data_IF_921003069845
#
_entry.id   IF_921003069845
#
_cell.length_a   1.000
_cell.length_b   1.000
_cell.length_c   1.000
_cell.angle_alpha   90.00
_cell.angle_beta   90.00
_cell.angle_gamma   90.00
#
_symmetry.space_group_name_H-M   'P 1'
#
loop_
_entity.id
_entity.type
_entity.pdbx_description
1 polymer ?
#
# COMPACT_ATOMS: atom_id res chain seq x y z
N UNK A 1 -14.03 25.75 -13.24
CA UNK A 1 -14.65 24.58 -13.97
C UNK A 1 -14.03 24.18 -14.86
N UNK A 2 -13.30 24.60 -16.36
CA UNK A 2 -12.38 24.06 -16.93
C UNK A 2 -11.25 23.80 -16.00
N UNK A 3 -10.46 24.43 -15.19
CA UNK A 3 -9.16 24.31 -14.65
C UNK A 3 -9.25 23.06 -13.43
N UNK A 4 -10.51 23.08 -12.70
CA UNK A 4 -10.61 21.97 -11.95
C UNK A 4 -11.21 20.26 -12.56
N UNK A 5 -11.19 20.38 -13.86
CA UNK A 5 -11.40 19.02 -14.58
C UNK A 5 -10.55 18.65 -15.17
N UNK A 6 -9.23 19.38 -15.50
CA UNK A 6 -8.42 18.90 -15.77
C UNK A 6 -7.50 18.69 -14.68
N UNK A 7 -7.29 19.21 -13.36
CA UNK A 7 -6.62 18.63 -12.19
C UNK A 7 -7.20 17.56 -12.08
N UNK A 8 -8.39 17.13 -11.74
CA UNK A 8 -9.33 15.97 -11.79
C UNK A 8 -8.79 14.84 -12.02
N UNK A 9 -8.74 15.38 -14.12
CA UNK A 9 -7.94 14.05 -15.12
C UNK A 9 -6.73 13.56 -14.69
N UNK A 10 -6.18 15.01 -14.61
CA UNK A 10 -4.57 14.39 -14.35
C UNK A 10 -3.85 13.64 -12.29
N UNK A 11 -5.13 13.71 -12.05
CA UNK A 11 -5.16 12.58 -10.70
C UNK A 11 -5.58 11.47 -11.04
N UNK A 12 -6.49 11.58 -11.65
CA UNK A 12 -7.25 9.71 -11.98
C UNK A 12 -5.64 9.23 -12.89
N UNK A 13 -5.17 10.10 -14.01
CA UNK A 13 -4.33 9.12 -14.92
C UNK A 13 -2.89 8.92 -14.50
N UNK A 14 -2.56 10.04 -13.14
CA UNK A 14 -1.29 9.43 -12.33
C UNK A 14 -1.92 7.96 -11.63
N UNK A 15 -2.64 8.40 -10.53
CA UNK A 15 -3.19 7.32 -9.87
C UNK A 15 -3.48 6.01 -10.67
N UNK A 16 -4.16 6.00 -11.52
CA UNK A 16 -4.30 4.60 -12.68
C UNK A 16 -2.81 4.29 -13.35
N UNK A 17 -1.47 4.90 -13.37
CA UNK A 17 -0.23 4.44 -13.71
C UNK A 17 0.71 3.98 -12.44
N UNK A 18 0.17 4.89 -11.11
CA UNK A 18 0.44 4.26 -9.77
C UNK A 18 0.00 2.62 -9.55
N UNK A 19 -1.42 2.16 -10.29
CA UNK A 19 -1.68 1.40 -9.66
C UNK A 19 -1.70 0.21 -10.65
N UNK A 20 -1.29 0.44 -11.81
CA UNK A 20 -0.61 -0.44 -12.93
C UNK A 20 0.59 -1.08 -12.87
N UNK A 21 1.56 -0.32 -11.64
CA UNK A 21 3.15 -0.12 -10.97
C UNK A 21 3.85 0.40 -12.67
N UNK A 22 3.09 0.95 -13.00
CA UNK A 22 4.34 1.66 -14.22
C UNK A 22 4.73 2.90 -13.85
N UNK A 23 4.65 3.49 -12.41
CA UNK A 23 5.45 4.80 -12.00
C UNK A 23 5.50 4.19 -10.04
N UNK A 24 6.59 4.63 -9.76
CA UNK A 24 6.45 4.20 -8.08
C UNK A 24 5.45 5.88 -7.10
N UNK A 25 5.00 5.42 -6.23
CA UNK A 25 4.24 6.26 -5.08
C UNK A 25 5.11 7.71 -5.49
N UNK A 26 6.11 7.49 -5.03
CA UNK A 26 7.28 9.03 -5.18
C UNK A 26 7.36 9.16 -6.45
N UNK A 27 7.21 9.05 -7.37
CA UNK A 27 7.03 9.41 -8.34
C UNK A 27 5.74 10.20 -9.38
N UNK A 28 4.43 9.44 -8.55
CA UNK A 28 3.36 9.74 -8.50
C UNK A 28 3.23 11.38 -7.75
N UNK A 29 3.99 11.08 -6.19
CA UNK A 29 3.80 12.32 -5.41
C UNK A 29 4.24 13.61 -6.34
N UNK A 30 5.47 13.32 -6.80
CA UNK A 30 6.16 14.55 -7.39
C UNK A 30 5.71 14.75 -8.95
N UNK A 31 4.82 14.52 -9.78
CA UNK A 31 4.04 14.66 -10.54
C UNK A 31 2.90 15.18 -10.95
N UNK A 32 2.06 15.47 -9.13
CA UNK A 32 1.16 16.34 -8.45
C UNK A 32 1.52 17.17 -8.21
N UNK A 33 3.04 17.45 -7.80
CA UNK A 33 3.54 18.68 -6.58
C UNK A 33 3.18 18.32 -5.33
N UNK A 34 2.94 16.90 -4.79
CA UNK A 34 1.98 16.46 -3.18
C UNK A 34 3.39 15.58 -2.64
N UNK A 35 3.69 15.93 -1.34
CA UNK A 35 4.01 15.60 -0.37
C UNK A 35 3.60 13.61 -0.21
N UNK A 36 4.73 12.97 0.31
CA UNK A 36 4.32 11.46 -0.11
C UNK A 36 3.33 11.31 0.56
N UNK A 37 2.80 12.06 1.97
CA UNK A 37 1.54 11.85 2.90
C UNK A 37 0.40 12.02 2.32
N UNK A 38 0.79 13.29 1.79
CA UNK A 38 -0.96 13.63 0.84
C UNK A 38 -1.22 12.96 0.12
N UNK A 39 -0.12 12.30 -1.02
CA UNK A 39 -0.36 11.94 -2.25
C UNK A 39 -0.60 10.11 -1.77
N UNK A 40 -0.35 9.59 -0.29
CA UNK A 40 -1.21 8.52 0.26
C UNK A 40 -2.34 8.92 0.72
N UNK A 41 -2.96 10.35 1.29
CA UNK A 41 -4.31 10.44 1.13
C UNK A 41 -4.93 10.56 -0.03
N UNK A 42 -4.40 10.79 -1.13
CA UNK A 42 -4.93 11.16 -2.41
C UNK A 42 -5.31 9.15 -2.60
N UNK A 43 -4.49 8.51 -2.75
CA UNK A 43 -4.22 7.19 -2.66
C UNK A 43 -5.82 6.23 -2.50
N UNK A 44 -5.73 6.32 -0.97
CA UNK A 44 -6.95 6.39 0.18
C UNK A 44 -8.42 6.57 -0.20
N UNK A 45 -8.29 8.06 -0.61
CA UNK A 45 -9.81 8.85 -1.25
C UNK A 45 -10.08 7.77 -2.48
N UNK A 46 -9.19 7.65 -3.54
CA UNK A 46 -9.59 7.13 -4.63
C UNK A 46 -9.67 5.15 -4.46
N UNK A 47 -9.03 4.55 -3.50
CA UNK A 47 -8.57 3.09 -3.33
C UNK A 47 -7.81 2.53 -4.32
N UNK A 48 -6.77 3.17 -4.31
CA UNK A 48 -5.63 2.86 -4.99
C UNK A 48 -4.95 1.99 -4.17
N UNK A 49 -4.68 0.62 -4.31
CA UNK A 49 -3.82 -0.38 -3.19
C UNK A 49 -2.88 0.23 -3.29
N UNK A 50 -1.86 -0.05 -2.07
CA UNK A 50 -0.12 0.02 -1.70
C UNK A 50 0.18 -1.10 -2.27
N UNK A 51 -0.15 -2.55 -1.60
CA UNK A 51 0.02 -3.78 -1.96
C UNK A 51 -1.40 -4.38 -2.38
N UNK A 52 -0.56 -5.41 -3.68
CA UNK A 52 -1.99 -6.16 -4.19
C UNK A 52 -1.30 -7.21 -3.32
N UNK A 53 -2.41 -7.94 -2.50
CA UNK A 53 -2.40 -9.20 -1.74
C UNK A 53 -2.64 -9.85 -3.43
N UNK A 54 -1.51 -11.13 -2.90
CA UNK A 54 -1.91 -12.35 -3.73
C UNK A 54 -3.26 -12.70 -2.86
N UNK A 55 -4.11 -13.55 -3.40
CA UNK A 55 -5.09 -14.53 -2.85
C UNK A 55 -4.23 -15.83 -1.91
N UNK A 56 -4.87 -15.96 -0.71
CA UNK A 56 -4.16 -16.88 0.23
C UNK A 56 -2.48 -16.23 0.83
N UNK A 57 -2.54 -15.19 1.01
CA UNK A 57 -1.13 -14.47 1.28
C UNK A 57 -1.62 -14.26 2.60
N UNK A 58 -2.50 -13.80 3.56
CA UNK A 58 -2.52 -13.44 4.43
C UNK A 58 -2.38 -14.60 5.22
N UNK A 59 -2.78 -15.75 4.97
CA UNK A 59 -3.06 -17.09 5.40
C UNK A 59 -1.79 -18.00 5.75
N UNK A 60 -1.07 -17.50 4.49
CA UNK A 60 1.11 -18.00 4.31
C UNK A 60 1.54 -17.22 5.59
N UNK A 61 1.24 -15.91 5.66
CA UNK A 61 2.04 -15.37 6.93
C UNK A 61 1.20 -15.74 8.16
N UNK A 62 -0.01 -15.73 8.47
CA UNK A 62 -0.30 -16.37 9.92
C UNK A 62 0.02 -17.49 9.83
N UNK A 63 0.40 -18.85 9.24
CA UNK A 63 0.69 -20.17 9.09
C UNK A 63 2.18 -19.86 9.90
N UNK A 64 3.18 -18.86 8.87
CA UNK A 64 4.61 -19.01 9.21
C UNK A 64 4.48 -18.38 10.58
N UNK A 65 3.81 -17.50 11.08
CA UNK A 65 3.53 -16.82 12.65
C UNK A 65 3.38 -17.77 13.34
N UNK A 66 2.47 -18.81 13.13
CA UNK A 66 1.97 -19.56 14.42
C UNK A 66 3.25 -20.63 14.51
N UNK A 67 3.70 -21.07 13.25
CA UNK A 67 4.85 -21.93 13.19
C UNK A 67 6.07 -21.70 14.20
N UNK A 68 6.36 -20.64 13.93
CA UNK A 68 7.51 -19.21 14.24
C UNK A 68 6.83 -18.96 15.88
N UNK A 69 6.03 -19.42 16.40
CA UNK A 69 5.64 -19.01 17.55
C UNK A 69 5.88 -20.48 18.48
N UNK A 70 5.23 -21.28 17.93
CA UNK A 70 5.07 -23.49 18.17
C UNK A 70 7.01 -23.62 18.36
N UNK A 71 8.04 -23.18 17.52
CA UNK A 71 9.22 -23.42 17.50
C UNK A 71 9.85 -22.52 19.05
N UNK A 72 8.99 -21.31 19.67
CA UNK A 72 9.60 -20.55 20.55
C UNK A 72 9.59 -21.47 21.99
N UNK A 73 8.03 -22.03 21.76
CA UNK A 73 7.40 -22.55 23.22
C UNK A 73 7.95 -23.83 23.01
N UNK A 74 8.86 -24.24 21.72
CA UNK A 74 9.38 -25.69 21.97
C UNK A 74 10.79 -25.67 22.98
N UNK A 75 11.44 -24.00 22.33
CA UNK A 75 12.86 -23.70 22.91
C UNK A 75 13.13 -22.69 24.35
N UNK A 76 11.73 -23.00 24.74
CA UNK A 76 11.73 -22.10 25.88
C UNK A 76 11.09 -21.08 26.21
N UNK A 77 11.20 -20.27 24.99
CA UNK A 77 11.07 -18.97 25.23
C UNK A 77 10.23 -18.61 25.72
N UNK A 78 10.11 -17.87 27.07
CA UNK A 78 8.73 -17.21 27.32
C UNK A 78 8.36 -15.91 27.08
N UNK A 79 7.14 -15.69 26.77
CA UNK A 79 6.63 -14.86 26.02
C UNK A 79 6.12 -13.56 27.33
N UNK A 80 7.38 -13.08 27.05
CA UNK A 80 7.49 -11.50 28.05
C UNK A 80 6.14 -10.44 26.86
N UNK A 81 5.06 -10.60 28.48
CA UNK A 81 3.82 -8.95 28.04
C UNK A 81 4.72 -7.76 27.96
#
# INVERSE_FOLDING_TARGET
MKEEIEEKWQEEEILSLVRQKKISLRKGASLLGLTYREFLKLMDKHKVPIFDYEEGWLEREMATFEGLTQKKLERGGVLSE
#
